data_IF_812472843031
#
_entry.id   IF_812472843031
#
_cell.length_a   1.000
_cell.length_b   1.000
_cell.length_c   1.000
_cell.angle_alpha   90.00
_cell.angle_beta   90.00
_cell.angle_gamma   90.00
#
_symmetry.space_group_name_H-M   'P 1'
#
loop_
_entity.id
_entity.type
_entity.pdbx_description
1 polymer ?
#
# COMPACT_ATOMS: atom_id res chain seq x y z
N UNK A 1 -9.58 -22.01 -8.56
CA UNK A 1 -8.65 -22.46 -8.72
C UNK A 1 -7.43 -22.28 -9.69
N UNK A 2 -6.39 -21.58 -10.57
CA UNK A 2 -6.37 -21.93 -11.71
C UNK A 2 -5.04 -23.25 -11.61
N UNK A 3 -4.08 -22.61 -11.10
CA UNK A 3 -3.10 -23.65 -11.38
C UNK A 3 -3.23 -24.94 -10.79
N UNK A 4 -4.44 -25.46 -10.04
CA UNK A 4 -4.79 -26.93 -9.84
C UNK A 4 -5.68 -27.51 -11.19
N UNK A 5 -6.46 -26.54 -11.36
CA UNK A 5 -7.15 -27.03 -12.66
C UNK A 5 -6.60 -27.29 -14.35
N UNK A 6 -6.10 -26.22 -14.52
CA UNK A 6 -5.27 -26.57 -16.18
C UNK A 6 -3.99 -26.10 -15.76
N UNK A 7 -2.84 -26.84 -14.60
CA UNK A 7 -1.70 -27.02 -14.99
C UNK A 7 -1.05 -28.26 -14.61
N UNK A 8 -1.72 -29.56 -14.31
CA UNK A 8 -1.16 -30.85 -13.67
C UNK A 8 -0.39 -30.76 -12.65
N UNK A 9 -1.10 -29.80 -12.12
CA UNK A 9 0.21 -29.74 -10.37
C UNK A 9 -0.82 -30.18 -9.28
N UNK A 10 -1.86 -30.45 -9.52
CA UNK A 10 -2.72 -30.87 -8.47
C UNK A 10 -3.38 -29.82 -7.38
N UNK A 11 -4.06 -30.24 -6.77
CA UNK A 11 -4.13 -28.96 -5.38
C UNK A 11 -3.43 -28.56 -4.74
N UNK A 12 -2.61 -29.52 -4.95
CA UNK A 12 -1.32 -29.39 -3.39
C UNK A 12 0.13 -28.45 -4.33
N UNK A 13 0.21 -28.94 -5.73
CA UNK A 13 1.05 -27.76 -6.36
C UNK A 13 0.61 -26.13 -6.27
N UNK A 14 -0.65 -26.09 -6.42
CA UNK A 14 -1.10 -25.19 -6.82
C UNK A 14 -1.34 -24.63 -5.31
N UNK A 15 -1.30 -24.96 -4.45
CA UNK A 15 -1.34 -24.50 -2.60
C UNK A 15 -0.03 -24.02 -2.32
N UNK A 16 1.03 -24.90 -2.83
CA UNK A 16 2.16 -24.83 -2.30
C UNK A 16 2.90 -23.27 -3.08
N UNK A 17 2.89 -22.97 -4.63
CA UNK A 17 2.92 -21.99 -5.42
C UNK A 17 2.47 -20.46 -4.72
N UNK A 18 1.21 -21.09 -3.96
CA UNK A 18 0.50 -19.34 -3.43
C UNK A 18 0.76 -19.59 -2.11
N UNK A 19 1.40 -20.40 -1.52
CA UNK A 19 2.55 -20.25 -0.25
C UNK A 19 4.01 -19.66 -0.47
N UNK A 20 4.19 -19.85 -1.73
CA UNK A 20 5.40 -19.59 -1.91
C UNK A 20 5.19 -17.72 -2.12
N UNK A 21 4.64 -17.53 -2.61
CA UNK A 21 3.94 -16.01 -3.38
C UNK A 21 3.68 -15.06 -1.62
N UNK A 22 3.12 -15.99 -1.24
CA UNK A 22 2.66 -15.39 0.39
C UNK A 22 4.35 -15.34 1.69
N UNK A 23 4.75 -16.02 1.22
CA UNK A 23 6.47 -16.12 1.78
C UNK A 23 6.94 -14.92 1.23
N UNK A 24 7.08 -14.67 0.28
CA UNK A 24 7.36 -13.90 -0.79
C UNK A 24 7.12 -12.35 -0.38
N UNK A 25 5.85 -12.26 0.17
CA UNK A 25 4.83 -10.74 0.49
C UNK A 25 5.39 -10.65 1.84
N UNK A 26 5.72 -11.53 2.80
CA UNK A 26 5.98 -11.15 4.06
C UNK A 26 7.60 -10.73 4.09
N UNK A 27 8.52 -11.10 3.37
CA UNK A 27 9.82 -10.53 2.97
C UNK A 27 9.86 -9.35 2.35
N UNK A 28 8.79 -9.33 1.40
CA UNK A 28 8.98 -7.96 0.65
C UNK A 28 8.29 -7.34 1.36
N UNK A 29 7.54 -7.19 2.61
CA UNK A 29 6.74 -6.10 3.64
C UNK A 29 8.21 -5.85 4.49
N UNK A 30 8.55 -6.61 4.73
CA UNK A 30 10.08 -6.02 6.11
C UNK A 30 10.76 -5.62 5.24
N UNK A 31 11.39 -6.28 4.09
CA UNK A 31 12.83 -5.57 3.47
C UNK A 31 12.63 -4.42 2.76
N UNK A 32 11.14 -4.22 1.59
CA UNK A 32 10.51 -3.65 1.47
C UNK A 32 10.30 -1.93 2.15
N UNK A 33 9.76 -2.20 3.57
CA UNK A 33 10.01 -1.14 4.94
C UNK A 33 11.12 -0.63 4.67
N UNK A 34 12.12 -1.38 4.98
CA UNK A 34 12.90 -0.73 5.58
C UNK A 34 13.82 -0.18 4.72
N UNK A 35 14.12 -0.55 3.62
CA UNK A 35 14.13 -0.05 2.31
C UNK A 35 13.86 1.31 2.02
N UNK A 36 12.58 1.39 1.90
CA UNK A 36 11.97 2.54 1.60
C UNK A 36 11.88 3.88 2.63
N UNK A 37 12.29 3.31 3.55
CA UNK A 37 12.28 4.67 4.99
C UNK A 37 14.30 4.87 4.63
N UNK A 38 15.12 3.88 4.28
CA UNK A 38 16.40 4.31 4.25
C UNK A 38 16.75 5.13 2.79
N UNK A 39 16.03 5.08 1.40
CA UNK A 39 15.56 5.86 0.43
C UNK A 39 14.64 7.31 0.52
N UNK A 40 13.78 7.27 1.53
CA UNK A 40 13.68 8.07 2.09
C UNK A 40 14.41 9.25 2.35
N UNK A 41 15.20 8.42 3.91
CA UNK A 41 16.08 9.41 4.39
C UNK A 41 16.99 10.49 3.32
N UNK A 42 17.29 9.69 2.14
CA UNK A 42 18.43 10.29 1.46
C UNK A 42 17.63 11.30 0.50
N UNK A 43 15.86 10.93 -0.08
CA UNK A 43 15.44 11.75 -0.98
C UNK A 43 13.65 10.68 -0.51
N UNK A 44 13.21 12.25 -0.65
CA UNK A 44 11.70 11.95 -0.39
C UNK A 44 10.78 10.77 -1.53
N UNK A 45 11.37 11.64 -2.53
CA UNK A 45 11.31 11.18 -4.46
C UNK A 45 11.63 9.60 -3.98
N UNK A 46 12.51 8.86 -3.88
CA UNK A 46 12.98 7.67 -3.58
C UNK A 46 12.21 6.54 -3.69
N UNK A 47 11.07 7.10 -1.95
CA UNK A 47 10.29 6.06 -1.52
C UNK A 47 9.12 5.85 -2.62
N UNK A 48 7.80 7.24 -3.06
CA UNK A 48 7.64 6.68 -4.34
C UNK A 48 8.08 6.29 -5.62
N UNK A 49 9.30 6.24 -5.77
CA UNK A 49 10.03 5.86 -7.35
C UNK A 49 10.16 4.14 -7.13
N UNK A 50 10.66 4.21 -5.37
CA UNK A 50 10.76 2.78 -5.06
C UNK A 50 9.47 2.07 -5.74
N UNK A 51 8.40 2.27 -5.04
CA UNK A 51 7.11 1.81 -5.11
C UNK A 51 6.56 1.67 -6.61
N UNK A 52 6.92 2.34 -7.36
CA UNK A 52 6.84 2.55 -8.88
C UNK A 52 7.40 1.43 -9.32
N UNK A 53 8.40 1.24 -9.28
CA UNK A 53 9.40 0.15 -9.98
C UNK A 53 9.21 -0.84 -9.52
N UNK A 54 9.04 -1.48 -7.79
CA UNK A 54 8.62 -2.33 -7.66
C UNK A 54 7.08 -2.93 -8.19
N UNK A 55 5.97 -2.26 -8.08
CA UNK A 55 4.43 -2.29 -9.06
C UNK A 55 5.01 -2.77 -10.23
N UNK A 56 5.31 -1.96 -11.10
CA UNK A 56 5.64 -2.55 -12.59
C UNK A 56 6.53 -3.90 -12.76
N UNK A 57 7.98 -3.78 -11.88
CA UNK A 57 8.62 -4.82 -12.39
C UNK A 57 7.74 -6.03 -11.38
N UNK A 58 7.33 -6.15 -10.49
CA UNK A 58 6.14 -7.25 -10.11
C UNK A 58 5.49 -7.85 -11.18
N UNK A 59 4.68 -6.91 -12.11
CA UNK A 59 3.96 -7.50 -12.64
C UNK A 59 4.73 -8.56 -13.84
N UNK A 60 6.17 -8.15 -14.09
CA UNK A 60 6.66 -9.32 -14.52
C UNK A 60 6.88 -10.70 -14.79
N UNK A 61 7.08 -11.22 -13.32
CA UNK A 61 7.51 -12.30 -12.83
C UNK A 61 5.74 -12.89 -12.39
N UNK A 62 4.78 -12.01 -12.49
CA UNK A 62 3.55 -12.22 -12.76
C UNK A 62 2.61 -12.81 -14.30
N UNK A 63 3.03 -12.09 -14.77
CA UNK A 63 2.83 -12.40 -16.19
C UNK A 63 3.22 -13.98 -16.46
N UNK A 64 4.64 -13.83 -16.58
CA UNK A 64 5.66 -15.19 -16.53
C UNK A 64 4.73 -16.18 -15.80
N UNK A 65 4.74 -16.47 -14.90
CA UNK A 65 4.01 -17.68 -13.89
C UNK A 65 2.84 -17.76 -14.43
N UNK A 66 1.81 -16.96 -15.11
CA UNK A 66 0.20 -17.20 -16.02
C UNK A 66 0.69 -17.26 -17.54
N UNK A 67 2.02 -17.46 -17.83
CA UNK A 67 2.17 -17.58 -19.13
C UNK A 67 2.91 -18.98 -19.41
N UNK A 68 3.22 -19.52 -18.31
CA UNK A 68 4.34 -20.28 -18.28
C UNK A 68 3.79 -21.57 -19.14
N UNK A 69 4.04 -22.54 -20.45
CA UNK A 69 3.36 -24.03 -20.48
C UNK A 69 3.52 -24.81 -19.37
N UNK A 70 2.79 -26.03 -19.43
CA UNK A 70 2.44 -27.13 -18.92
C UNK A 70 3.72 -27.98 -19.18
N UNK A 71 4.02 -28.31 -17.87
CA UNK A 71 5.67 -29.18 -18.21
C UNK A 71 6.31 -28.10 -17.44
N UNK A 72 6.48 -26.72 -16.95
CA UNK A 72 7.92 -26.26 -16.38
C UNK A 72 7.70 -26.49 -15.07
N UNK A 73 8.79 -26.71 -14.87
CA UNK A 73 9.24 -27.40 -13.51
C UNK A 73 9.23 -26.50 -12.37
N UNK A 74 8.18 -26.84 -11.08
CA UNK A 74 7.80 -26.23 -10.25
C UNK A 74 8.83 -25.48 -9.44
N UNK A 75 9.61 -25.51 -9.16
CA UNK A 75 11.08 -24.61 -8.42
C UNK A 75 11.00 -22.89 -9.28
N UNK A 76 11.06 -23.09 -10.95
CA UNK A 76 10.32 -21.89 -11.84
C UNK A 76 9.34 -21.11 -11.08
N UNK A 77 8.10 -21.39 -10.88
CA UNK A 77 7.23 -21.23 -10.62
C UNK A 77 7.39 -20.85 -8.67
N UNK A 78 7.66 -21.16 -8.33
CA UNK A 78 8.45 -20.68 -6.95
C UNK A 78 8.90 -19.71 -6.59
N UNK A 79 9.88 -19.70 -7.32
CA UNK A 79 10.76 -18.37 -7.98
C UNK A 79 10.27 -17.31 -8.24
N UNK A 80 9.23 -17.38 -9.07
CA UNK A 80 8.24 -16.26 -9.70
C UNK A 80 7.28 -16.27 -8.92
N UNK A 81 6.31 -17.10 -8.27
CA UNK A 81 5.62 -16.19 -6.87
C UNK A 81 6.04 -15.79 -6.04
N UNK A 82 7.34 -16.14 -5.46
CA UNK A 82 8.20 -15.61 -4.28
C UNK A 82 8.46 -14.09 -4.84
N UNK A 83 9.21 -14.27 -6.14
CA UNK A 83 9.21 -12.39 -6.48
C UNK A 83 8.51 -12.26 -6.64
N UNK A 84 7.77 -12.11 -7.49
CA UNK A 84 6.12 -11.17 -7.60
C UNK A 84 5.59 -11.24 -6.06
N UNK A 85 5.13 -11.86 -5.53
CA UNK A 85 4.97 -11.34 -3.92
C UNK A 85 6.07 -10.65 -3.27
N UNK A 86 7.01 -10.99 -3.75
CA UNK A 86 8.22 -9.78 -2.38
C UNK A 86 8.10 -8.31 -3.33
N UNK A 87 8.08 -8.24 -4.39
CA UNK A 87 7.84 -7.17 -5.25
C UNK A 87 6.35 -5.94 -4.65
N UNK A 88 5.30 -7.01 -4.96
CA UNK A 88 4.24 -6.11 -4.96
C UNK A 88 3.92 -6.04 -2.80
N UNK A 89 4.36 -6.59 -2.16
CA UNK A 89 3.59 -6.11 -0.78
C UNK A 89 4.91 -5.02 -0.66
N UNK A 90 6.34 -4.58 -1.12
CA UNK A 90 6.87 -3.22 -1.06
C UNK A 90 5.73 -2.07 -1.02
N UNK A 91 5.00 -1.73 -2.45
CA UNK A 91 4.15 -0.70 -2.04
C UNK A 91 3.00 -0.21 -0.84
N UNK A 92 2.15 -1.18 -0.39
CA UNK A 92 1.41 -1.02 0.63
C UNK A 92 1.78 -0.65 1.96
N UNK A 93 3.13 -0.82 2.23
CA UNK A 93 3.70 -0.56 3.48
C UNK A 93 4.51 1.24 3.08
N UNK A 94 4.74 1.54 2.10
CA UNK A 94 5.04 2.85 1.89
C UNK A 94 4.44 3.41 1.29
N UNK A 95 3.19 2.88 0.81
CA UNK A 95 1.85 3.39 0.80
C UNK A 95 1.52 4.65 1.91
N UNK A 96 1.21 3.61 3.02
CA UNK A 96 0.67 4.11 4.48
C UNK A 96 2.25 5.31 4.91
N UNK A 97 3.06 4.98 4.75
CA UNK A 97 4.46 5.76 5.40
C UNK A 97 4.32 6.92 4.46
N UNK A 98 3.62 7.27 3.07
CA UNK A 98 4.16 8.59 2.44
C UNK A 98 2.51 8.92 3.05
N UNK A 99 1.32 8.23 2.90
CA UNK A 99 0.18 9.03 3.69
C UNK A 99 0.63 9.54 4.59
N UNK A 100 0.92 9.22 5.88
CA UNK A 100 1.68 9.57 7.24
C UNK A 100 2.48 10.84 7.26
N UNK A 101 3.16 10.61 6.67
CA UNK A 101 4.03 11.91 6.38
C UNK A 101 3.11 13.62 5.59
N UNK A 102 2.61 12.71 4.53
CA UNK A 102 1.67 13.85 3.96
C UNK A 102 0.27 14.11 4.25
N UNK A 103 -0.46 13.86 5.68
CA UNK A 103 -1.39 14.28 6.17
C UNK A 103 -0.99 15.18 7.92
N UNK A 104 -1.93 16.06 7.64
CA UNK A 104 -2.10 16.36 8.98
C UNK A 104 -2.40 15.98 10.08
N UNK A 105 -2.17 16.28 11.61
CA UNK A 105 -2.05 14.81 12.87
C UNK A 105 -3.44 15.15 12.76
N UNK A 106 -4.62 15.56 12.79
CA UNK A 106 -5.25 15.93 13.01
C UNK A 106 -6.55 14.94 11.42
N UNK A 107 -6.23 15.18 10.36
CA UNK A 107 -6.94 14.10 9.65
C UNK A 107 -6.17 12.80 8.89
N UNK A 108 -4.86 12.61 10.30
CA UNK A 108 -4.53 11.47 9.61
C UNK A 108 -5.56 10.04 9.56
N UNK A 109 -6.70 9.90 10.97
CA UNK A 109 -7.36 9.15 10.73
C UNK A 109 -8.47 8.77 9.83
N UNK A 110 -8.90 10.25 9.49
CA UNK A 110 -9.36 10.43 8.35
C UNK A 110 -8.66 9.91 6.91
N UNK A 111 -7.66 10.04 6.70
CA UNK A 111 -6.80 9.83 5.53
C UNK A 111 -6.73 8.43 5.70
N UNK A 112 -6.04 7.43 6.58
CA UNK A 112 -5.96 5.80 6.69
C UNK A 112 -7.51 5.20 6.82
N UNK A 113 -8.54 5.96 6.96
CA UNK A 113 -10.15 5.60 6.90
C UNK A 113 -10.24 5.39 5.46
N UNK A 114 -10.47 6.66 4.70
CA UNK A 114 -10.22 6.21 2.88
C UNK A 114 -9.14 5.61 2.14
N UNK A 115 -7.96 5.53 2.59
CA UNK A 115 -7.58 4.50 2.07
C UNK A 115 -7.50 2.73 2.48
N UNK A 116 -7.96 2.48 3.66
CA UNK A 116 -8.13 1.18 4.14
C UNK A 116 -9.47 0.70 3.47
N UNK A 117 -10.62 2.04 3.48
CA UNK A 117 -11.37 1.01 1.95
C UNK A 117 -11.57 1.24 0.99
N UNK A 118 -10.87 2.15 0.21
CA UNK A 118 -10.36 1.88 -0.93
C UNK A 118 -9.49 0.42 -1.41
N UNK A 119 -8.61 0.10 -0.25
CA UNK A 119 -7.56 -1.36 -0.20
C UNK A 119 -8.62 -1.96 -0.46
N UNK A 120 -9.47 -2.55 0.48
CA UNK A 120 -10.75 -3.08 0.88
C UNK A 120 -11.88 -3.14 -0.24
N UNK A 121 -12.20 -2.56 -0.81
CA UNK A 121 -12.92 -2.67 -2.25
C UNK A 121 -11.92 -3.10 -3.27
N UNK A 122 -10.54 -3.00 -3.45
CA UNK A 122 -9.88 -3.20 -4.68
C UNK A 122 -9.99 -5.15 -4.22
N UNK A 123 -9.53 -5.64 -2.79
CA UNK A 123 -9.73 -6.79 -2.28
C UNK A 123 -10.92 -7.40 -2.82
N UNK A 124 -12.09 -6.85 -2.84
CA UNK A 124 -13.27 -7.11 -2.92
C UNK A 124 -13.96 -7.23 -3.82
N UNK A 125 -13.88 -6.28 -4.93
CA UNK A 125 -13.85 -6.15 -6.37
C UNK A 125 -12.65 -7.02 -7.56
N UNK A 126 -12.42 -7.14 -7.03
CA UNK A 126 -10.53 -7.90 -8.21
C UNK A 126 -11.50 -9.40 -8.31
N UNK A 127 -11.52 -10.25 -7.50
CA UNK A 127 -11.89 -11.51 -8.08
C UNK A 127 -13.42 -11.49 -8.75
N UNK A 128 -14.03 -10.48 -8.38
CA UNK A 128 -15.48 -10.39 -9.32
C UNK A 128 -15.16 -10.02 -10.18
N UNK A 129 -14.28 -8.98 -10.78
CA UNK A 129 -14.34 -8.30 -11.97
C UNK A 129 -13.64 -9.10 -12.78
N UNK A 130 -12.58 -10.28 -12.59
CA UNK A 130 -11.62 -11.22 -12.56
C UNK A 130 -12.94 -12.60 -13.40
N UNK A 131 -13.12 -13.18 -12.45
CA UNK A 131 -14.70 -13.89 -12.51
C UNK A 131 -15.50 -13.51 -13.72
N UNK A 132 -15.99 -12.79 -13.88
CA UNK A 132 -16.84 -11.64 -15.01
C UNK A 132 -15.60 -12.37 -16.39
N UNK A 133 -14.90 -11.56 -16.20
CA UNK A 133 -13.70 -12.03 -17.55
C UNK A 133 -13.08 -13.34 -18.05
N UNK A 134 -13.31 -14.02 -16.89
CA UNK A 134 -12.84 -15.70 -17.42
C UNK A 134 -14.57 -16.23 -18.28
N UNK A 135 -15.33 -16.03 -17.78
CA UNK A 135 -16.53 -16.04 -18.89
C UNK A 135 -16.57 -16.13 -20.32
N UNK A 136 -16.11 -14.48 -20.78
CA UNK A 136 -15.66 -14.06 -22.04
C UNK A 136 -14.70 -14.14 -22.36
N UNK A 137 -13.60 -13.84 -22.07
CA UNK A 137 -12.20 -14.33 -22.50
C UNK A 137 -11.07 -15.34 -22.12
N UNK A 138 -11.79 -16.46 -21.60
CA UNK A 138 -11.09 -17.63 -20.81
C UNK A 138 -9.78 -16.98 -20.08
N UNK A 139 -9.32 -18.11 -18.75
CA UNK A 139 -8.51 -17.92 -17.54
C UNK A 139 -7.17 -17.13 -17.53
N UNK A 140 -6.48 -17.66 -18.98
CA UNK A 140 -5.30 -16.82 -19.07
C UNK A 140 -5.31 -15.26 -19.06
N UNK A 141 -6.13 -15.05 -19.98
CA UNK A 141 -6.20 -13.55 -20.38
C UNK A 141 -6.63 -12.88 -19.75
N UNK A 142 -7.83 -13.32 -18.54
CA UNK A 142 -8.36 -12.61 -17.48
C UNK A 142 -7.43 -12.30 -16.30
N UNK A 143 -6.71 -13.48 -15.92
CA UNK A 143 -5.50 -13.00 -14.96
C UNK A 143 -4.38 -11.86 -15.74
N UNK A 144 -4.19 -12.28 -16.78
CA UNK A 144 -2.72 -11.75 -17.21
C UNK A 144 -3.66 -10.11 -17.23
N UNK A 145 -5.18 -9.83 -17.46
CA UNK A 145 -5.40 -8.44 -17.36
C UNK A 145 -5.51 -7.82 -15.90
N UNK A 146 -5.64 -8.79 -15.15
CA UNK A 146 -5.77 -8.62 -13.30
C UNK A 146 -4.75 -8.25 -12.82
N UNK A 147 -3.60 -8.98 -13.86
CA UNK A 147 -1.89 -8.70 -12.98
C UNK A 147 -1.34 -7.16 -13.83
N UNK A 148 -1.74 -6.86 -14.96
CA UNK A 148 -1.57 -5.77 -15.74
C UNK A 148 -1.84 -4.32 -15.24
N UNK A 149 -3.49 -4.13 -14.18
CA UNK A 149 -3.59 -3.26 -13.44
C UNK A 149 -2.75 -3.06 -12.45
N UNK A 150 -1.35 -3.83 -12.07
CA UNK A 150 -0.13 -3.20 -11.43
C UNK A 150 0.31 -1.93 -12.11
N UNK A 151 0.11 -2.13 -13.66
CA UNK A 151 1.17 -1.01 -14.38
C UNK A 151 0.38 0.41 -14.44
N UNK A 152 -0.83 0.62 -14.01
CA UNK A 152 -1.23 1.82 -14.02
C UNK A 152 -1.46 2.34 -12.27
N UNK A 153 -1.27 1.43 -11.51
CA UNK A 153 -0.60 1.26 -10.01
C UNK A 153 0.49 1.78 -10.44
N UNK A 154 0.94 1.14 -10.71
CA UNK A 154 2.93 2.01 -10.41
C UNK A 154 2.96 3.13 -10.90
N UNK A 155 2.18 3.66 -12.07
CA UNK A 155 2.28 4.93 -12.99
C UNK A 155 2.43 6.06 -11.94
N UNK A 156 0.43 5.68 -11.29
CA UNK A 156 0.03 6.89 -10.00
C UNK A 156 1.19 6.88 -8.99
N UNK A 157 2.04 5.73 -8.79
CA UNK A 157 3.04 5.68 -7.93
C UNK A 157 4.24 6.84 -8.11
N UNK A 158 4.34 6.45 -9.28
CA UNK A 158 5.27 7.36 -10.12
C UNK A 158 5.14 8.58 -9.97
N UNK A 159 3.57 9.29 -10.41
CA UNK A 159 3.86 10.59 -10.34
C UNK A 159 3.21 11.35 -8.82
N UNK A 160 3.47 10.18 -8.35
CA UNK A 160 3.88 10.91 -6.32
C UNK A 160 5.07 11.56 -6.29
N UNK A 161 6.17 10.73 -7.19
CA UNK A 161 7.49 11.41 -7.26
C UNK A 161 7.61 13.07 -7.16
N UNK A 162 6.33 13.56 -7.99
CA UNK A 162 6.44 14.88 -8.49
C UNK A 162 5.76 15.58 -7.09
N UNK A 163 4.46 15.48 -6.84
CA UNK A 163 3.68 15.78 -5.61
C UNK A 163 4.07 15.87 -4.52
N UNK A 164 5.04 14.59 -3.78
CA UNK A 164 5.43 14.62 -2.39
C UNK A 164 5.95 15.33 -1.69
N UNK A 165 6.90 15.78 -2.06
CA UNK A 165 7.92 16.98 -2.20
C UNK A 165 7.28 18.42 -1.88
N UNK A 166 6.28 18.82 -2.24
CA UNK A 166 4.96 20.15 -2.35
C UNK A 166 4.61 19.27 -1.30
N UNK A 167 3.60 18.77 -1.09
CA UNK A 167 2.79 18.04 0.12
C UNK A 167 3.32 18.26 1.15
N UNK A 168 4.24 17.95 1.33
CA UNK A 168 4.87 17.81 2.85
C UNK A 168 5.68 19.11 3.07
N UNK A 169 6.25 19.91 2.20
CA UNK A 169 6.77 21.18 1.93
C UNK A 169 5.78 22.02 2.85
N UNK A 170 3.93 21.78 1.88
CA UNK A 170 2.99 22.58 2.85
C UNK A 170 2.73 22.75 3.84
N UNK A 171 2.18 21.24 4.42
CA UNK A 171 2.54 20.72 5.79
C UNK A 171 3.63 21.12 6.68
N UNK A 172 4.80 21.62 6.43
CA UNK A 172 5.50 21.74 7.35
C UNK A 172 5.42 23.30 7.40
N UNK A 173 4.88 24.07 6.77
CA UNK A 173 4.07 25.69 6.91
C UNK A 173 3.28 26.16 7.52
N UNK A 174 2.18 25.12 7.84
CA UNK A 174 1.22 24.97 8.33
C UNK A 174 1.22 24.40 9.97
N UNK A 175 2.42 23.81 10.60
CA UNK A 175 2.68 23.42 11.52
C UNK A 175 3.06 24.54 12.85
N UNK A 176 3.46 25.45 12.33
CA UNK A 176 3.61 26.58 13.51
C UNK A 176 1.97 27.35 13.80
N UNK A 177 1.13 27.23 12.85
CA UNK A 177 0.23 27.87 13.13
C UNK A 177 -1.24 26.94 14.02
N UNK A 178 -0.75 25.26 13.33
CA UNK A 178 -1.40 24.40 14.15
C UNK A 178 -1.12 24.39 15.81
N UNK A 179 0.39 24.71 16.33
CA UNK A 179 0.81 24.65 17.37
C UNK A 179 0.68 25.58 18.18
N UNK A 180 0.14 27.14 17.84
CA UNK A 180 0.25 28.15 18.03
C UNK A 180 -1.46 27.72 18.42
N UNK A 181 -2.13 27.64 17.55
CA UNK A 181 -3.68 27.71 17.90
C UNK A 181 -3.98 26.35 18.92
N UNK A 182 -3.29 25.27 18.98
CA UNK A 182 -3.64 24.38 19.82
C UNK A 182 -3.30 24.84 21.47
N UNK A 183 -1.97 25.40 21.76
CA UNK A 183 -1.45 26.04 22.88
C UNK A 183 -2.38 27.18 23.41
N UNK A 184 -2.72 28.00 22.36
CA UNK A 184 -3.88 29.07 23.37
C UNK A 184 -4.90 28.26 23.32
N UNK A 185 -5.75 27.32 22.59
CA UNK A 185 -6.78 26.57 23.00
C UNK A 185 -6.84 25.82 24.83
N UNK A 186 -5.59 25.39 25.12
CA UNK A 186 -5.06 24.99 25.78
C UNK A 186 -5.02 25.94 26.99
N UNK A 187 -4.40 27.48 27.14
CA UNK A 187 -4.15 28.77 27.85
C UNK A 187 -5.96 29.08 28.39
N UNK A 188 -6.75 29.00 27.26
CA UNK A 188 -8.21 29.52 27.69
C UNK A 188 -8.94 28.47 28.45
N UNK A 189 -8.23 27.13 28.04
CA UNK A 189 -9.17 26.14 28.91
C UNK A 189 -8.48 26.31 30.55
N UNK A 190 -7.81 26.72 30.46
CA UNK A 190 -7.21 26.92 31.93
C UNK A 190 -7.15 28.19 32.61
N UNK A 191 -7.29 29.30 31.74
CA UNK A 191 -8.18 30.56 32.10
C UNK A 191 -10.08 31.12 32.90
N UNK A 192 -10.21 29.71 32.06
CA UNK A 192 -11.63 29.15 32.28
C UNK A 192 -11.66 29.03 33.87
N UNK A 193 -11.01 27.90 33.90
CA UNK A 193 -10.70 27.11 34.84
C UNK A 193 -10.24 28.22 36.35
N UNK A 194 -9.77 29.18 36.34
CA UNK A 194 -9.44 30.20 37.46
C UNK A 194 -10.41 31.18 37.66
N UNK A 195 -11.42 31.28 36.30
CA UNK A 195 -12.36 32.31 37.07
C UNK A 195 -13.53 31.51 37.93
N UNK A 196 -13.95 29.92 37.25
CA UNK A 196 -14.85 29.25 37.99
C UNK A 196 -14.34 28.90 39.68
N UNK A 197 -12.85 28.83 39.71
CA UNK A 197 -12.22 28.62 41.19
C UNK A 197 -12.43 29.77 41.94
N UNK A 198 -12.34 30.76 41.30
CA UNK A 198 -12.47 32.34 42.00
C UNK A 198 -13.98 32.65 42.42
N UNK A 199 -14.84 32.57 41.62
CA UNK A 199 -16.59 32.74 42.13
C UNK A 199 -17.01 32.06 43.30
N UNK A 200 -16.07 30.57 43.21
CA UNK A 200 -16.62 29.45 44.45
C UNK A 200 -16.03 29.95 45.38
N UNK A 201 -15.02 30.37 45.76
CA UNK A 201 -14.15 31.10 47.05
C UNK A 201 -14.71 32.15 47.91
N UNK A 202 -16.09 33.36 47.02
CA UNK A 202 -16.77 33.94 47.62
C UNK A 202 -17.60 33.79 48.50
N UNK A 203 -18.68 33.02 48.23
CA UNK A 203 -19.44 32.54 48.52
C UNK A 203 -19.40 31.01 49.96
N UNK A 204 -18.45 31.28 51.25
CA UNK A 204 -18.52 30.76 52.19
C UNK A 204 -17.66 31.25 53.49
#
# INVERSE_FOLDING_TARGET
>A
DYLAADSDLGVGGATSVVFAFGAGATVGTVVGGRLGQNLYRKSKRLQPLLMAITAIGGTVPMILLVALPMGTPIWILYLLAFLGGSQAAVSGGNAKAILLNTSAQEMRGTAFGIYNIMDDLGKGFGPAFVSRWVRHWGRRTSFALGIACWIPCGVFCFLMVFTVVRDEAALARERPKEDAESNSFDDDGLEGGKVVESEATIVR
#
